data_IF_275646899565
#
_entry.id   IF_275646899565
#
_cell.length_a   1.000
_cell.length_b   1.000
_cell.length_c   1.000
_cell.angle_alpha   90.00
_cell.angle_beta   90.00
_cell.angle_gamma   90.00
#
_symmetry.space_group_name_H-M   'P 1'
#
loop_
_entity.id
_entity.type
_entity.pdbx_description
1 polymer ?
#
# COMPACT_ATOMS: atom_id res chain seq x y z
N UNK A 1 16.90 31.33 1.92
CA UNK A 1 15.96 30.45 1.97
C UNK A 1 16.10 29.45 2.13
N UNK A 2 16.22 28.63 3.33
CA UNK A 2 16.07 27.03 3.79
C UNK A 2 14.61 26.73 3.70
N UNK A 3 14.11 26.24 2.54
CA UNK A 3 12.99 25.34 2.95
C UNK A 3 13.03 24.28 3.54
N UNK A 4 12.52 24.03 4.63
CA UNK A 4 12.25 23.40 6.01
C UNK A 4 11.61 21.77 4.52
N UNK A 5 12.02 20.75 5.07
CA UNK A 5 11.15 19.34 4.11
C UNK A 5 10.18 19.54 4.68
N UNK A 6 8.88 19.49 4.03
CA UNK A 6 7.24 19.55 4.95
C UNK A 6 7.52 18.01 5.08
N UNK A 7 7.43 17.83 6.41
CA UNK A 7 6.81 16.37 6.98
C UNK A 7 5.38 16.03 6.65
N UNK A 8 5.51 15.35 5.41
CA UNK A 8 4.42 15.06 4.80
C UNK A 8 3.68 14.13 6.33
N UNK A 9 2.33 14.40 6.69
CA UNK A 9 2.39 13.60 7.56
C UNK A 9 2.46 11.82 6.76
N UNK A 10 2.91 11.27 8.08
CA UNK A 10 3.19 9.79 7.81
C UNK A 10 2.26 8.94 7.66
N UNK A 11 1.31 9.17 7.04
CA UNK A 11 -0.17 8.03 6.68
C UNK A 11 0.61 6.86 7.15
N UNK A 12 -0.05 6.28 8.04
CA UNK A 12 0.06 4.60 8.28
C UNK A 12 -1.03 4.21 7.42
N UNK A 13 -0.22 3.93 6.46
CA UNK A 13 -1.24 2.97 4.89
C UNK A 13 -1.51 1.37 5.52
N UNK A 14 -2.56 0.75 5.10
CA UNK A 14 -2.15 -0.62 5.46
C UNK A 14 -1.83 -1.39 4.59
N UNK A 15 -0.66 -2.11 4.44
CA UNK A 15 0.04 -3.21 3.46
C UNK A 15 -0.61 -4.33 3.67
N UNK A 16 -1.32 -4.67 4.34
CA UNK A 16 -2.09 -6.42 4.39
C UNK A 16 -3.78 -5.93 4.71
N UNK A 17 -4.51 -6.91 4.25
CA UNK A 17 -5.65 -7.21 4.63
C UNK A 17 -6.32 -8.27 4.64
N UNK A 18 -7.39 -8.84 5.03
CA UNK A 18 -8.08 -9.81 4.64
C UNK A 18 -9.00 -10.59 3.41
N UNK A 19 -8.56 -11.42 3.05
CA UNK A 19 -9.40 -11.38 1.57
C UNK A 19 -10.95 -11.31 1.79
N UNK A 20 -10.94 -12.37 2.47
CA UNK A 20 -12.56 -12.42 3.05
C UNK A 20 -13.17 -11.67 3.08
N UNK A 21 -12.63 -10.18 3.28
CA UNK A 21 -12.88 -8.54 3.37
C UNK A 21 -13.59 -8.33 1.70
N UNK A 22 -15.08 -8.09 1.52
CA UNK A 22 -14.81 -7.09 0.12
C UNK A 22 -14.49 -5.90 -0.37
N UNK A 23 -14.08 -5.29 0.87
CA UNK A 23 -13.46 -3.86 0.61
C UNK A 23 -12.20 -4.03 1.26
N UNK A 24 -11.32 -4.97 1.37
CA UNK A 24 -9.95 -5.11 0.99
C UNK A 24 -9.10 -4.49 0.43
N UNK A 25 -9.39 -5.27 -0.88
CA UNK A 25 -8.87 -4.86 -2.10
C UNK A 25 -9.33 -3.32 -2.56
N UNK A 26 -10.47 -2.90 -2.59
CA UNK A 26 -10.46 -1.63 -2.79
C UNK A 26 -9.44 -0.50 -2.14
N UNK A 27 -9.92 -1.02 -0.49
CA UNK A 27 -8.52 -0.06 0.30
C UNK A 27 -7.12 -0.27 -0.27
N UNK A 28 -6.91 -1.35 -0.40
CA UNK A 28 -5.32 -1.51 -0.88
C UNK A 28 -4.69 -0.78 -2.21
N UNK A 29 -5.67 -1.15 -2.74
CA UNK A 29 -5.68 0.04 -4.32
C UNK A 29 -5.69 1.51 -3.50
N UNK A 30 -6.55 1.78 -2.98
CA UNK A 30 -6.33 3.12 -2.78
C UNK A 30 -4.69 3.63 -1.79
N UNK A 31 -4.36 2.67 -1.14
CA UNK A 31 -3.12 2.61 -0.20
C UNK A 31 -1.60 2.69 -1.87
N UNK A 32 -1.75 1.93 -2.48
CA UNK A 32 -1.07 1.58 -3.41
C UNK A 32 -1.11 3.23 -4.30
N UNK A 33 -2.19 4.06 -4.80
CA UNK A 33 -2.15 4.78 -5.34
C UNK A 33 -1.38 5.76 -4.73
N UNK A 34 -1.77 5.81 -3.30
CA UNK A 34 -1.61 7.08 -2.42
C UNK A 34 0.77 6.57 -2.27
N UNK A 35 0.98 5.47 -1.80
CA UNK A 35 2.37 4.93 -2.43
C UNK A 35 3.03 5.00 -3.58
N UNK A 36 2.38 5.08 -4.90
CA UNK A 36 3.05 5.18 -5.61
C UNK A 36 3.14 6.80 -6.14
N UNK A 37 2.25 7.78 -5.74
CA UNK A 37 2.15 9.14 -5.66
C UNK A 37 3.42 9.72 -4.76
N UNK A 38 3.91 8.56 -3.72
CA UNK A 38 4.77 9.25 -3.03
C UNK A 38 6.17 8.38 -3.66
N UNK A 39 5.98 7.60 -4.73
CA UNK A 39 7.18 7.43 -5.47
C UNK A 39 7.92 5.80 -4.97
N UNK A 40 6.81 4.99 -4.15
CA UNK A 40 6.81 3.91 -4.19
C UNK A 40 6.29 2.89 -5.02
N UNK A 41 7.01 2.12 -5.79
CA UNK A 41 6.57 1.03 -7.22
C UNK A 41 6.27 -0.36 -6.74
N UNK A 42 4.78 -0.28 -5.75
CA UNK A 42 4.05 -1.35 -5.64
C UNK A 42 2.91 -1.85 -6.13
N UNK A 43 1.99 -2.56 -5.45
CA UNK A 43 1.09 -3.56 -6.31
C UNK A 43 0.58 -4.47 -5.22
N UNK A 44 -0.50 -4.70 -5.05
CA UNK A 44 -1.37 -5.71 -4.86
C UNK A 44 -1.30 -7.38 -5.19
N UNK A 45 -0.96 -8.23 -4.50
CA UNK A 45 -0.88 -9.60 -4.52
C UNK A 45 -1.93 -10.34 -3.94
N UNK A 46 -2.14 -11.62 -3.93
CA UNK A 46 -3.55 -12.63 -3.03
C UNK A 46 -2.06 -13.68 -2.92
N UNK A 47 -2.26 -13.46 -0.94
CA UNK A 47 -1.31 -14.46 -0.40
C UNK A 47 -2.33 -16.07 0.13
N UNK A 48 -2.15 -16.74 -0.67
CA UNK A 48 -3.35 -17.81 -0.68
C UNK A 48 -3.14 -18.65 0.82
N UNK A 49 -1.55 -18.93 1.56
CA UNK A 49 -1.21 -18.63 2.94
C UNK A 49 -1.76 -17.57 3.87
N UNK A 50 -2.56 -17.92 4.67
CA UNK A 50 -3.23 -17.33 5.38
C UNK A 50 -4.76 -16.03 5.22
N UNK A 51 -4.96 -16.07 3.70
CA UNK A 51 -6.09 -15.83 3.07
C UNK A 51 -6.04 -13.99 3.22
N UNK A 52 -5.29 -13.62 2.79
CA UNK A 52 -5.05 -12.40 2.89
C UNK A 52 -4.67 -11.34 1.17
N UNK A 53 -4.99 -10.03 1.53
CA UNK A 53 -3.96 -9.59 0.32
C UNK A 53 -2.86 -8.28 0.82
N UNK A 54 -2.01 -8.21 -0.27
CA UNK A 54 -0.92 -7.74 0.50
C UNK A 54 -0.32 -6.81 -0.61
N UNK A 55 0.26 -5.92 -0.30
CA UNK A 55 0.90 -4.61 -1.10
C UNK A 55 2.57 -4.91 -0.88
N UNK A 56 3.20 -5.13 -2.16
CA UNK A 56 4.53 -5.69 -2.10
C UNK A 56 4.96 -4.83 -3.29
N UNK A 57 6.32 -4.75 -3.18
CA UNK A 57 7.01 -4.10 -4.46
C UNK A 57 6.66 -5.04 -5.49
N UNK A 58 7.05 -4.01 -6.94
CA UNK A 58 6.91 -4.33 -8.35
C UNK A 58 7.94 -5.72 -8.47
N UNK A 59 9.12 -5.29 -7.94
CA UNK A 59 10.33 -6.50 -8.43
C UNK A 59 10.52 -7.68 -7.84
N UNK A 60 9.12 -7.93 -6.85
CA UNK A 60 8.81 -8.85 -5.81
C UNK A 60 7.87 -9.64 -6.22
N UNK A 61 7.95 -10.85 -6.74
CA UNK A 61 6.87 -11.46 -6.99
C UNK A 61 7.11 -13.07 -7.30
#
# INVERSE_FOLDING_TARGET
>A
MSIAPVRVPQISLPRELPAGSTRSLSILDAAVEVLRAAGEDVHVVYAAHGDVFKIVPRGES
#
